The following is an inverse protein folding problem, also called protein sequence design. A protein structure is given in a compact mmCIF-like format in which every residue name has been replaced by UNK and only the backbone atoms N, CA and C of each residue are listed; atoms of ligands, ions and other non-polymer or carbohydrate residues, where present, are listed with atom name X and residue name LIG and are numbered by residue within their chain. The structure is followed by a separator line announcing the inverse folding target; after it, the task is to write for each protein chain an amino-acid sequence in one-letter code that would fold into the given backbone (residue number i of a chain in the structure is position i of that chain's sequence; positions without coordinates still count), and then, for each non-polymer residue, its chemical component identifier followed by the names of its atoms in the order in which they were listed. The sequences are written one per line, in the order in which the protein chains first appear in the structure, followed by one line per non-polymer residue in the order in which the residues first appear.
data_IF_514228067742
#
_entry.id   IF_514228067742
#
_cell.length_a   1.000
_cell.length_b   1.000
_cell.length_c   1.000
_cell.angle_alpha   90.00
_cell.angle_beta   90.00
_cell.angle_gamma   90.00
#
_symmetry.space_group_name_H-M   'P 1'
#
loop_
_entity.id
_entity.type
_entity.pdbx_description
1 polymer ?
#
# COMPACT_ATOMS: atom_id res chain seq x y z
N UNK A 1 5.35 -5.05 11.18
CA UNK A 1 6.31 -4.38 10.58
C UNK A 1 7.75 -5.28 9.84
N UNK A 2 8.27 -5.63 10.31
CA UNK A 2 9.58 -6.78 9.87
C UNK A 2 9.02 -7.54 8.54
N UNK A 3 8.20 -7.96 8.49
CA UNK A 3 7.67 -9.33 7.45
C UNK A 3 6.70 -8.57 6.41
N UNK A 4 6.82 -7.34 6.91
CA UNK A 4 5.84 -6.21 5.52
C UNK A 4 7.40 -5.69 4.52
N UNK A 5 7.93 -4.59 5.47
CA UNK A 5 9.20 -4.29 5.01
C UNK A 5 9.76 -5.31 4.03
N UNK A 6 10.41 -6.51 4.56
CA UNK A 6 11.02 -7.33 3.80
C UNK A 6 10.88 -8.00 2.28
N UNK A 7 8.97 -8.22 2.45
CA UNK A 7 8.31 -9.10 1.65
C UNK A 7 7.99 -7.76 0.25
N UNK A 8 8.31 -6.10 0.44
CA UNK A 8 7.77 -5.44 -0.25
C UNK A 8 8.69 -4.58 -0.78
N UNK A 9 9.77 -4.13 0.21
CA UNK A 9 11.25 -3.18 0.01
C UNK A 9 11.93 -4.10 -0.67
N UNK A 10 12.08 -5.22 -0.38
CA UNK A 10 13.48 -6.33 -0.49
C UNK A 10 14.09 -6.17 -0.01
N UNK A 11 14.45 -5.40 1.61
CA UNK A 11 15.44 -4.72 2.22
C UNK A 11 15.73 -5.95 3.01
N UNK A 12 16.82 -5.98 3.34
CA UNK A 12 17.79 -7.14 3.84
C UNK A 12 17.02 -6.93 5.57
N UNK A 13 17.01 -8.61 5.78
CA UNK A 13 16.87 -8.83 7.58
C UNK A 13 16.64 -7.97 8.67
N UNK A 14 18.22 -6.87 8.37
CA UNK A 14 18.42 -6.35 9.19
C UNK A 14 17.85 -5.10 9.38
N UNK A 15 17.86 -4.18 8.26
CA UNK A 15 16.75 -2.50 7.81
C UNK A 15 15.99 -3.07 8.27
N UNK A 16 15.18 -4.36 7.86
CA UNK A 16 14.03 -4.15 8.22
C UNK A 16 13.24 -4.21 9.91
N UNK A 17 14.24 -5.20 10.11
CA UNK A 17 14.14 -5.52 11.84
C UNK A 17 14.52 -3.73 12.25
N UNK A 18 15.70 -3.39 12.20
CA UNK A 18 15.93 -2.14 12.82
C UNK A 18 14.70 -1.21 12.64
N UNK A 19 14.48 -1.23 11.36
CA UNK A 19 13.77 -0.18 11.59
C UNK A 19 12.49 -0.52 12.17
N UNK A 20 11.92 -1.62 12.10
CA UNK A 20 10.51 -2.32 12.87
C UNK A 20 10.70 -1.50 14.42
N UNK A 21 12.52 -1.89 15.07
CA UNK A 21 12.43 -1.66 16.39
C UNK A 21 12.13 -0.31 16.62
N UNK A 22 12.70 0.61 15.63
CA UNK A 22 12.65 2.14 16.24
C UNK A 22 11.95 3.09 14.77
N UNK A 23 10.31 3.02 15.56
CA UNK A 23 9.61 3.92 14.54
C UNK A 23 9.89 5.31 15.59
N UNK A 24 10.15 5.26 16.38
CA UNK A 24 10.47 6.93 16.99
C UNK A 24 11.40 7.46 16.20
N UNK A 25 12.69 7.13 15.62
CA UNK A 25 13.60 7.42 14.46
C UNK A 25 13.06 7.82 13.20
N UNK A 26 12.22 7.15 12.61
CA UNK A 26 11.54 7.31 11.63
C UNK A 26 10.77 8.22 11.29
N UNK A 27 9.78 8.51 12.64
CA UNK A 27 9.27 9.68 13.23
C UNK A 27 9.78 10.63 13.29
N UNK A 28 11.03 11.05 14.22
CA UNK A 28 12.10 11.83 13.99
C UNK A 28 12.80 12.39 13.08
N UNK A 29 13.35 11.54 11.92
CA UNK A 29 13.69 11.53 11.17
C UNK A 29 12.72 12.56 9.73
N UNK A 30 11.44 12.22 9.69
CA UNK A 30 10.18 12.86 9.00
C UNK A 30 10.04 14.09 9.39
N UNK A 31 10.15 14.45 10.92
CA UNK A 31 10.02 15.33 11.25
C UNK A 31 11.25 16.85 10.99
N UNK A 32 12.44 16.41 10.90
CA UNK A 32 13.39 16.67 10.71
C UNK A 32 13.66 17.41 9.19
N UNK A 33 13.34 16.44 8.65
CA UNK A 33 12.76 16.40 7.19
C UNK A 33 11.79 18.01 6.79
N UNK A 34 10.93 17.68 7.48
CA UNK A 34 9.74 18.40 7.52
C UNK A 34 10.33 20.20 7.35
N UNK A 35 11.10 20.02 8.58
CA UNK A 35 11.51 21.30 9.33
C UNK A 35 12.39 21.81 8.25
N UNK A 36 13.09 20.99 8.22
CA UNK A 36 14.31 21.43 6.61
C UNK A 36 13.20 21.84 5.27
N UNK A 37 12.30 21.06 4.82
CA UNK A 37 11.41 21.74 3.90
C UNK A 37 10.73 22.86 4.11
N UNK A 38 9.81 23.10 5.50
CA UNK A 38 9.35 24.23 6.04
C UNK A 38 10.62 25.60 5.79
N UNK A 39 11.56 25.49 6.27
CA UNK A 39 12.79 26.47 5.82
C UNK A 39 12.99 26.92 4.72
N UNK A 40 12.78 26.38 3.69
CA UNK A 40 12.58 26.39 1.89
C UNK A 40 11.62 26.63 1.38
N UNK A 41 10.62 26.61 2.45
CA UNK A 41 8.59 26.43 1.76
C UNK A 41 8.64 26.01 0.79
N UNK A 42 9.06 24.12 1.24
CA UNK A 42 8.57 23.21 0.41
C UNK A 42 8.08 22.22 1.16
N UNK A 43 7.19 22.59 2.04
CA UNK A 43 6.63 22.11 3.35
C UNK A 43 5.34 21.37 2.46
N UNK A 44 4.25 21.78 2.14
CA UNK A 44 3.43 21.18 1.03
C UNK A 44 3.76 19.66 0.13
N UNK A 45 4.83 19.85 -0.47
CA UNK A 45 5.19 19.00 -1.58
C UNK A 45 6.17 18.04 -0.81
N UNK A 46 6.69 18.15 0.12
CA UNK A 46 6.96 17.29 1.20
C UNK A 46 6.15 16.20 1.77
N UNK A 47 5.22 17.10 2.60
CA UNK A 47 4.10 16.06 3.03
C UNK A 47 3.57 15.31 1.58
N UNK A 48 3.21 15.70 0.63
CA UNK A 48 2.25 15.35 -0.13
C UNK A 48 2.92 13.91 -1.11
N UNK A 49 4.55 14.53 -1.17
CA UNK A 49 5.05 13.46 -2.22
C UNK A 49 5.68 12.10 -0.72
N UNK A 50 5.94 12.47 0.13
CA UNK A 50 6.21 11.02 1.85
C UNK A 50 5.23 11.02 2.01
N UNK A 51 3.81 11.53 2.08
CA UNK A 51 2.30 10.58 2.32
C UNK A 51 1.75 9.55 1.20
N UNK A 52 2.22 10.20 -0.66
CA UNK A 52 1.63 9.35 -1.70
C UNK A 52 2.80 8.22 -1.11
N UNK A 53 4.05 8.35 -1.13
CA UNK A 53 5.32 7.28 -1.03
C UNK A 53 4.76 6.10 -0.05
N UNK A 54 4.34 6.79 0.98
CA UNK A 54 3.96 5.84 2.33
C UNK A 54 2.68 4.85 1.77
N UNK A 55 1.41 5.50 1.03
CA UNK A 55 0.12 4.55 0.43
C UNK A 55 1.31 3.96 -0.46
N UNK A 56 1.89 4.43 -1.87
CA UNK A 56 2.27 2.97 -2.42
C UNK A 56 2.73 2.33 -2.06
N UNK A 57 3.84 2.12 -1.11
CA UNK A 57 4.49 1.57 0.01
C UNK A 57 3.48 0.61 0.61
N UNK A 58 2.44 0.90 1.04
CA UNK A 58 1.47 0.44 1.78
C UNK A 58 0.24 -0.06 0.95
N UNK A 59 0.74 -0.28 -0.52
CA UNK A 59 -0.02 -0.86 -1.12
C UNK A 59 0.06 -2.61 -1.37
N UNK A 60 -0.99 -3.02 -0.71
CA UNK A 60 -0.72 -4.86 0.01
C UNK A 60 -1.52 -5.29 -1.43
N UNK A 61 -1.60 -6.64 -1.59
CA UNK A 61 -2.42 -7.58 -2.80
C UNK A 61 -3.47 -8.10 -1.93
N UNK A 62 -4.43 -7.15 -2.33
CA UNK A 62 -5.75 -7.74 -1.78
C UNK A 62 -6.15 -9.10 -1.29
N UNK A 63 -6.40 -9.75 -0.71
CA UNK A 63 -6.94 -11.06 -1.07
C UNK A 63 -8.33 -11.24 -1.17
N UNK A 64 -8.80 -12.04 -1.62
CA UNK A 64 -10.31 -12.51 -2.27
C UNK A 64 -10.71 -12.68 -0.60
N UNK A 65 -11.78 -11.58 -0.31
CA UNK A 65 -12.62 -11.50 1.03
C UNK A 65 -12.53 -10.23 1.70
N UNK A 66 -10.95 -9.92 1.94
CA UNK A 66 -11.27 -8.49 2.24
C UNK A 66 -11.68 -7.35 2.05
N UNK A 67 -12.41 -6.48 3.39
CA UNK A 67 -13.11 -5.18 3.19
C UNK A 67 -12.53 -4.44 2.52
N UNK A 68 -13.27 -4.07 1.36
CA UNK A 68 -12.94 -2.60 0.28
C UNK A 68 -13.86 -1.47 0.82
N UNK A 69 -13.81 -0.31 0.52
CA UNK A 69 -14.44 0.94 0.61
C UNK A 69 -15.53 0.33 -0.17
N UNK A 70 -16.32 -0.66 -1.17
CA UNK A 70 -16.93 -1.06 -1.77
C UNK A 70 -17.87 -1.59 -1.08
N UNK A 71 -17.38 -2.75 -0.11
CA UNK A 71 -18.11 -3.49 0.68
C UNK A 71 -18.81 -2.70 1.95
N UNK A 72 -18.91 -1.58 2.04
CA UNK A 72 -19.77 -0.74 2.96
C UNK A 72 -21.21 -0.82 2.04
N UNK A 73 -21.12 -0.92 1.09
CA UNK A 73 -22.34 -1.13 -0.23
C UNK A 73 -22.91 -2.51 -0.39
N UNK A 74 -21.88 -3.54 -0.10
CA UNK A 74 -22.14 -4.56 -1.01
C UNK A 74 -21.57 -5.70 0.48
N UNK A 75 -22.38 -5.90 1.07
CA UNK A 75 -21.52 -6.63 2.41
C UNK A 75 -21.09 -8.40 1.85
N UNK A 76 -21.85 -8.74 1.34
CA UNK A 76 -21.06 -9.80 0.75
C UNK A 76 -20.47 -10.15 -0.30
N UNK A 77 -20.08 -9.49 -0.95
CA UNK A 77 -19.40 -8.95 -2.22
C UNK A 77 -19.62 -9.98 -3.27
N UNK A 78 -20.99 -9.91 -3.57
CA UNK A 78 -21.67 -10.56 -4.42
C UNK A 78 -21.31 -10.00 -6.04
N UNK A 79 -20.71 -10.73 -6.97
CA UNK A 79 -20.24 -9.70 -8.62
C UNK A 79 -21.81 -9.22 -8.51
N UNK A 80 -21.82 -8.34 -9.37
CA UNK A 80 -22.38 -7.06 -10.11
C UNK A 80 -23.28 -7.87 -10.97
N UNK A 81 -24.20 -8.69 -11.50
CA UNK A 81 -24.69 -9.02 -12.81
C UNK A 81 -24.72 -8.11 -13.80
N UNK A 82 -23.72 -8.71 -14.84
CA UNK A 82 -23.14 -7.82 -16.00
C UNK A 82 -22.04 -7.54 -16.02
N UNK A 83 -20.48 -7.34 -14.84
CA UNK A 83 -19.60 -7.58 -14.78
C UNK A 83 -18.88 -8.83 -15.44
N UNK A 84 -18.13 -7.99 -16.44
CA UNK A 84 -17.30 -9.22 -17.15
C UNK A 84 -16.08 -9.34 -16.54
N UNK A 85 -15.04 -10.50 -15.89
CA UNK A 85 -14.43 -10.71 -14.94
C UNK A 85 -13.45 -11.64 -15.36
N UNK A 86 -12.13 -11.48 -14.85
CA UNK A 86 -11.12 -12.46 -15.16
C UNK A 86 -11.63 -13.56 -15.20
N UNK A 87 -11.80 -13.94 -14.53
CA UNK A 87 -12.27 -15.54 -14.59
C UNK A 87 -13.54 -15.96 -15.69
N UNK A 88 -14.22 -15.01 -16.49
CA UNK A 88 -15.07 -15.00 -17.41
C UNK A 88 -14.56 -15.25 -18.93
N UNK A 89 -12.83 -14.52 -18.80
CA UNK A 89 -12.15 -14.32 -19.86
C UNK A 89 -11.35 -15.43 -20.00
N UNK A 90 -10.91 -16.54 -18.94
CA UNK A 90 -10.57 -17.48 -18.96
C UNK A 90 -11.00 -18.48 -18.41
N UNK A 91 -12.51 -18.51 -18.87
CA UNK A 91 -13.57 -19.81 -19.24
C UNK A 91 -13.57 -19.79 -20.45
N UNK A 92 -13.63 -18.52 -21.40
CA UNK A 92 -13.91 -18.27 -22.53
C UNK A 92 -12.52 -18.47 -23.73
N UNK A 93 -11.26 -18.64 -22.97
CA UNK A 93 -10.22 -18.69 -23.54
C UNK A 93 -9.67 -20.07 -23.27
N UNK A 94 -10.15 -20.55 -22.24
CA UNK A 94 -9.87 -22.02 -22.04
C UNK A 94 -11.29 -23.22 -22.82
N UNK A 95 -12.18 -22.85 -22.98
CA UNK A 95 -13.28 -23.84 -23.83
C UNK A 95 -12.53 -23.48 -25.21
N UNK A 96 -11.80 -22.58 -25.78
CA UNK A 96 -11.41 -22.19 -27.58
C UNK A 96 -9.96 -23.12 -27.44
N UNK A 97 -9.52 -24.53 -26.57
CA UNK A 97 -8.56 -25.09 -27.01
C UNK A 97 -9.37 -26.32 -26.77
#
# INVERSE_FOLDING_TARGET
METFLRRRCGLSRWTANALARAPALEAVAWWLGLRQASARDLAPPYVLFTGFALIVMNLGRRRPGEPSAYSIFNDRFERLPGQFTADDVDDVVMRRR
#
